data_IF_522831899967
#
_entry.id   IF_522831899967
#
_cell.length_a   1.000
_cell.length_b   1.000
_cell.length_c   1.000
_cell.angle_alpha   90.00
_cell.angle_beta   90.00
_cell.angle_gamma   90.00
#
_symmetry.space_group_name_H-M   'P 1'
#
loop_
_entity.id
_entity.type
_entity.pdbx_description
1 polymer ?
#
# COMPACT_ATOMS: atom_id res chain seq x y z
N UNK A 1 -29.51 -23.85 2.63
CA UNK A 1 -28.11 -24.35 1.83
C UNK A 1 -27.85 -22.40 1.34
N UNK A 2 -26.60 -22.87 2.55
CA UNK A 2 -25.85 -21.42 3.39
C UNK A 2 -24.72 -21.26 1.31
N UNK A 3 -24.98 -20.49 1.04
CA UNK A 3 -23.71 -19.77 -0.25
C UNK A 3 -22.66 -19.87 0.77
N UNK A 4 -21.76 -20.26 0.63
CA UNK A 4 -20.26 -19.78 1.21
C UNK A 4 -19.66 -18.97 0.12
N UNK A 5 -19.80 -17.77 0.87
CA UNK A 5 -19.17 -16.51 0.06
C UNK A 5 -17.56 -16.92 0.43
N UNK A 6 -16.70 -17.30 -0.71
CA UNK A 6 -15.67 -17.50 -0.74
C UNK A 6 -15.12 -16.06 -0.05
N UNK A 7 -14.17 -16.36 1.11
CA UNK A 7 -13.54 -15.31 1.56
C UNK A 7 -12.31 -14.38 0.66
N UNK A 8 -12.65 -13.27 0.40
CA UNK A 8 -11.63 -12.74 -0.60
C UNK A 8 -10.68 -12.50 0.35
N UNK A 9 -9.30 -13.05 -0.20
CA UNK A 9 -8.10 -12.58 0.67
C UNK A 9 -7.77 -11.58 0.34
N UNK A 10 -7.60 -10.15 2.01
CA UNK A 10 -7.78 -9.00 1.59
C UNK A 10 -6.22 -8.67 2.20
N UNK A 11 -5.11 -8.45 0.98
CA UNK A 11 -3.72 -8.12 1.27
C UNK A 11 -4.38 -6.41 1.24
N UNK A 12 -4.00 -6.44 2.93
CA UNK A 12 -4.10 -4.62 3.21
C UNK A 12 -2.64 -4.67 3.55
N UNK A 13 -1.74 -4.22 3.09
CA UNK A 13 -0.73 -3.64 2.94
C UNK A 13 -0.35 -1.94 3.92
N UNK A 14 -1.27 -1.42 3.94
CA UNK A 14 -1.41 0.13 4.58
C UNK A 14 -2.20 -0.15 5.55
N UNK A 15 -1.94 0.30 7.12
CA UNK A 15 -2.97 0.30 7.88
C UNK A 15 -3.47 1.44 8.42
N UNK A 16 -2.25 2.08 8.20
CA UNK A 16 -2.62 3.80 8.58
C UNK A 16 -1.67 4.88 8.19
N UNK A 17 -2.29 5.88 7.56
CA UNK A 17 -1.67 6.99 6.70
C UNK A 17 -1.36 8.07 7.58
N UNK A 18 -0.02 8.20 8.33
CA UNK A 18 0.84 9.39 9.19
C UNK A 18 0.95 10.87 8.30
N UNK A 19 1.15 10.54 7.17
CA UNK A 19 1.00 12.16 6.15
C UNK A 19 0.75 12.18 5.09
N UNK A 20 0.18 12.46 4.02
CA UNK A 20 -0.30 13.40 3.38
C UNK A 20 -0.46 14.87 2.44
N UNK A 21 0.41 15.03 1.43
CA UNK A 21 0.35 16.14 0.70
C UNK A 21 0.22 15.43 -0.41
N UNK A 22 0.45 16.61 -2.28
CA UNK A 22 0.18 16.48 -2.81
C UNK A 22 1.15 15.29 -3.81
N UNK A 23 1.87 15.61 -2.83
CA UNK A 23 3.45 14.88 -3.68
C UNK A 23 3.78 13.67 -2.83
N UNK A 24 3.61 13.74 -1.83
CA UNK A 24 4.18 12.54 -0.67
C UNK A 24 3.11 12.01 0.17
N UNK A 25 3.32 10.91 0.09
CA UNK A 25 2.64 9.92 1.37
C UNK A 25 3.44 8.97 2.77
N UNK A 26 3.00 8.89 4.09
CA UNK A 26 3.66 8.76 4.82
C UNK A 26 2.98 7.55 5.13
N UNK A 27 3.37 6.35 5.59
CA UNK A 27 1.95 4.80 5.64
C UNK A 27 2.52 4.33 6.51
N UNK A 28 1.76 3.19 7.59
CA UNK A 28 2.91 2.51 8.33
C UNK A 28 1.54 1.13 7.94
N UNK A 29 2.73 -0.37 7.50
CA UNK A 29 2.15 -1.69 8.09
C UNK A 29 2.64 -1.99 9.54
N UNK A 30 2.20 -2.75 9.85
CA UNK A 30 2.01 -3.35 11.16
C UNK A 30 2.28 -4.15 11.05
N UNK A 31 3.17 -5.30 11.52
CA UNK A 31 3.06 -6.65 11.31
C UNK A 31 2.86 -7.40 12.59
N UNK A 32 2.13 -8.52 11.99
CA UNK A 32 1.71 -9.54 13.91
C UNK A 32 1.83 -10.52 13.15
N UNK A 33 1.65 -11.51 14.15
CA UNK A 33 2.20 -13.14 13.77
C UNK A 33 0.49 -13.59 13.35
N UNK A 34 -0.34 -13.34 13.31
CA UNK A 34 -1.60 -13.15 13.24
C UNK A 34 -2.09 -12.94 11.41
N UNK A 35 -0.96 -13.26 10.51
CA UNK A 35 -0.82 -13.06 9.26
C UNK A 35 -0.30 -14.30 8.63
N UNK A 36 -1.10 -14.59 8.30
CA UNK A 36 -1.00 -16.33 7.38
C UNK A 36 0.35 -16.52 6.62
N UNK A 37 0.63 -15.46 5.99
CA UNK A 37 2.11 -15.69 4.94
C UNK A 37 2.93 -16.28 6.05
N UNK A 38 3.65 -15.17 7.63
CA UNK A 38 4.33 -15.62 8.06
C UNK A 38 4.51 -17.03 9.13
N UNK A 39 3.61 -17.88 8.75
CA UNK A 39 3.61 -19.20 9.12
C UNK A 39 4.73 -20.26 8.34
N UNK A 40 4.75 -19.60 6.90
CA UNK A 40 5.62 -20.53 6.10
C UNK A 40 6.62 -19.32 5.50
N UNK A 41 6.70 -18.36 5.80
CA UNK A 41 8.29 -16.94 5.41
C UNK A 41 8.66 -16.35 6.84
N UNK A 42 9.27 -16.99 7.75
CA UNK A 42 9.45 -18.40 7.77
C UNK A 42 9.36 -19.35 9.20
N UNK A 43 9.17 -20.52 9.17
CA UNK A 43 8.80 -21.32 10.23
C UNK A 43 9.45 -20.52 11.58
N UNK A 44 10.46 -20.41 11.53
CA UNK A 44 11.49 -20.50 12.77
C UNK A 44 11.91 -19.54 12.89
N UNK A 45 11.59 -17.96 11.86
CA UNK A 45 12.27 -16.63 11.90
C UNK A 45 11.09 -15.98 11.49
N UNK A 46 9.67 -15.57 12.05
CA UNK A 46 9.12 -15.04 10.67
C UNK A 46 9.42 -13.17 10.41
N UNK A 47 9.25 -13.47 9.67
CA UNK A 47 9.89 -11.89 8.96
C UNK A 47 8.92 -11.33 7.81
N UNK A 48 8.27 -10.36 7.64
CA UNK A 48 7.39 -9.74 6.60
C UNK A 48 8.36 -10.35 5.33
N UNK A 49 7.86 -10.87 4.12
CA UNK A 49 8.54 -10.99 2.94
C UNK A 49 8.75 -9.63 2.10
N UNK A 50 10.07 -9.69 1.85
CA UNK A 50 10.26 -8.41 0.43
C UNK A 50 9.97 -7.68 -0.34
N UNK A 51 8.99 -9.23 -1.07
CA UNK A 51 7.73 -8.55 -1.96
C UNK A 51 6.42 -7.72 -1.19
N UNK A 52 6.16 -8.34 -0.26
CA UNK A 52 4.68 -7.29 0.46
C UNK A 52 5.41 -6.41 0.84
N UNK A 53 6.76 -6.05 1.58
CA UNK A 53 7.51 -4.84 1.40
C UNK A 53 7.12 -3.78 0.00
N UNK A 54 7.49 -4.39 -0.92
CA UNK A 54 7.33 -3.78 -2.35
C UNK A 54 5.70 -3.35 -2.18
N UNK A 55 5.05 -4.14 -2.07
CA UNK A 55 3.74 -4.17 -2.18
C UNK A 55 3.42 -3.22 -1.38
N UNK A 56 3.84 -3.02 0.21
CA UNK A 56 3.32 -2.00 0.65
C UNK A 56 3.49 -0.49 -0.03
N UNK A 57 4.75 -0.49 -0.35
CA UNK A 57 4.92 1.03 -1.13
C UNK A 57 4.51 0.77 -2.48
N UNK A 58 3.55 0.04 -3.28
CA UNK A 58 2.64 -0.36 -4.24
C UNK A 58 1.39 0.78 -3.95
N UNK A 59 1.10 -0.07 -2.79
CA UNK A 59 -0.32 0.21 -2.32
C UNK A 59 -0.20 1.79 -1.25
N UNK A 60 0.55 2.57 -1.01
CA UNK A 60 0.48 3.77 -0.49
C UNK A 60 1.30 4.74 -1.93
N UNK A 61 1.55 4.19 -2.64
CA UNK A 61 1.62 5.36 -4.35
C UNK A 61 0.54 5.16 -4.61
N UNK A 62 -0.65 3.85 -4.83
CA UNK A 62 -1.77 4.13 -5.17
C UNK A 62 -2.51 4.89 -4.50
N UNK A 63 -2.83 4.73 -3.15
CA UNK A 63 -3.24 5.90 -2.50
C UNK A 63 -3.00 7.30 -2.56
N UNK A 64 -1.76 7.87 -2.90
CA UNK A 64 -1.56 8.86 -3.26
C UNK A 64 -2.10 9.31 -4.85
N UNK A 65 -2.00 8.31 -5.48
CA UNK A 65 -2.63 8.74 -6.92
C UNK A 65 -4.27 8.67 -6.92
N UNK A 66 -4.68 7.81 -5.86
CA UNK A 66 -6.48 7.89 -6.13
C UNK A 66 -6.92 9.10 -5.36
N UNK A 67 -6.40 9.34 -3.83
CA UNK A 67 -6.01 10.67 -3.63
C UNK A 67 -6.05 12.12 -4.40
N UNK A 68 -4.90 11.99 -4.97
CA UNK A 68 -4.23 13.22 -6.04
C UNK A 68 -5.12 13.45 -7.03
N UNK A 69 -6.08 12.26 -7.62
CA UNK A 69 -6.84 12.65 -8.95
C UNK A 69 -8.46 12.29 -8.35
N UNK A 70 -9.03 12.61 -7.09
CA UNK A 70 -9.94 12.13 -6.38
C UNK A 70 -10.83 11.09 -7.07
N UNK A 71 -9.81 9.64 -7.00
CA UNK A 71 -10.54 8.52 -7.43
C UNK A 71 -10.87 8.64 -8.59
N UNK A 72 -10.49 9.03 -9.79
CA UNK A 72 -10.77 9.05 -11.36
C UNK A 72 -10.63 7.86 -11.87
N UNK A 73 -9.53 7.35 -11.65
CA UNK A 73 -9.88 5.88 -12.25
C UNK A 73 -10.09 5.02 -11.07
N UNK A 74 -10.06 3.38 -10.88
CA UNK A 74 -10.61 2.34 -10.20
C UNK A 74 -9.04 1.76 -10.31
N UNK A 75 -8.15 1.60 -11.12
CA UNK A 75 -7.16 0.99 -10.98
C UNK A 75 -5.92 1.29 -10.74
N UNK A 76 -4.77 1.03 -9.87
CA UNK A 76 -3.89 1.77 -9.60
C UNK A 76 -2.92 0.20 -9.52
N UNK A 77 -1.62 0.05 -10.52
CA UNK A 77 -1.26 -1.37 -10.65
C UNK A 77 0.36 -0.82 -10.79
N UNK A 78 0.91 -1.92 -10.18
CA UNK A 78 2.66 -2.07 -10.73
C UNK A 78 3.17 -2.52 -11.75
N UNK A 79 3.54 -1.43 -12.42
CA UNK A 79 3.86 -1.76 -14.03
C UNK A 79 5.47 -1.74 -14.20
N UNK A 80 6.15 -1.25 -12.73
CA UNK A 80 7.61 -1.40 -13.26
C UNK A 80 7.74 -1.36 -11.47
N UNK A 81 9.30 -2.05 -11.23
CA UNK A 81 10.53 -1.73 -10.18
C UNK A 81 11.66 -2.04 -10.45
N UNK A 82 12.08 -0.69 -10.23
CA UNK A 82 13.75 -0.94 -10.48
C UNK A 82 14.62 -0.11 -9.10
N UNK A 83 16.08 -0.52 -9.02
CA UNK A 83 17.24 -0.04 -8.10
C UNK A 83 16.19 -0.76 -6.77
N UNK A 84 15.50 -1.98 -6.62
CA UNK A 84 14.99 -2.43 -5.49
C UNK A 84 16.37 -3.01 -4.54
N UNK A 85 16.00 -2.47 -3.62
CA UNK A 85 17.06 -2.99 -2.49
C UNK A 85 16.35 -3.06 -1.14
N UNK A 86 17.27 -4.33 -0.90
CA UNK A 86 16.43 -4.75 0.38
C UNK A 86 17.65 -4.61 1.74
N UNK A 87 17.20 -4.07 2.95
CA UNK A 87 18.12 -3.95 3.97
C UNK A 87 17.64 -4.73 4.91
N UNK A 88 17.26 -4.29 6.09
CA UNK A 88 16.62 -4.80 7.34
C UNK A 88 15.55 -5.74 7.12
N UNK A 89 14.86 -7.01 7.84
CA UNK A 89 13.56 -7.36 8.34
C UNK A 89 13.04 -6.99 8.97
N UNK A 90 11.69 -6.96 8.37
CA UNK A 90 10.93 -6.31 9.53
C UNK A 90 9.86 -7.67 10.24
N UNK A 91 10.07 -8.01 11.83
CA UNK A 91 9.80 -8.66 12.66
C UNK A 91 8.04 -8.56 13.26
N UNK A 92 7.53 -9.56 13.44
CA UNK A 92 6.40 -9.69 14.15
C UNK A 92 6.54 -8.63 15.36
N UNK A 93 5.26 -7.97 15.81
CA UNK A 93 5.38 -7.19 16.71
C UNK A 93 6.06 -5.24 16.03
N UNK A 94 7.12 -5.55 15.27
CA UNK A 94 7.28 -3.94 14.86
C UNK A 94 6.03 -3.50 13.57
N UNK A 95 6.47 -2.29 13.12
CA UNK A 95 6.34 -2.14 11.81
C UNK A 95 7.38 -1.36 10.71
N UNK A 96 6.49 -1.60 9.47
CA UNK A 96 7.35 -0.78 8.43
C UNK A 96 6.64 0.32 7.86
N UNK A 97 7.33 0.95 8.21
CA UNK A 97 6.87 2.79 7.21
C UNK A 97 7.20 2.51 6.13
N UNK A 98 6.18 3.29 5.66
CA UNK A 98 6.65 3.61 4.04
C UNK A 98 6.66 4.73 3.75
N UNK A 99 7.66 5.80 2.91
CA UNK A 99 7.33 6.74 2.42
C UNK A 99 7.22 7.13 1.10
N UNK A 100 6.46 7.42 0.57
CA UNK A 100 6.50 7.15 -1.30
C UNK A 100 6.43 9.07 -1.43
N UNK A 101 7.34 9.23 -2.68
CA UNK A 101 7.84 10.36 -3.08
C UNK A 101 7.01 10.69 -4.80
N UNK A 102 6.28 11.29 -5.26
CA UNK A 102 5.68 11.93 -6.41
C UNK A 102 7.51 12.25 -7.26
N UNK A 103 8.05 11.28 -8.45
CA UNK A 103 8.66 12.18 -9.08
C UNK A 103 8.33 12.96 -10.86
N UNK A 104 7.36 11.96 -10.71
CA UNK A 104 6.69 12.59 -12.53
C UNK A 104 5.30 11.77 -12.62
N UNK A 105 4.32 12.85 -13.27
CA UNK A 105 3.00 11.84 -14.03
C UNK A 105 3.47 12.24 -15.13
N UNK A 106 2.42 11.10 -15.98
CA UNK A 106 2.15 10.72 -17.13
C UNK A 106 0.38 10.69 -17.00
N UNK A 107 -0.10 10.73 -18.37
CA UNK A 107 -1.31 10.37 -18.59
C UNK A 107 -1.89 9.32 -18.26
N UNK A 108 -1.67 8.52 -18.16
CA UNK A 108 -1.53 7.08 -17.88
C UNK A 108 -1.30 5.93 -16.55
N UNK A 109 -0.31 7.25 -15.76
CA UNK A 109 0.33 6.88 -14.52
C UNK A 109 1.19 7.87 -13.89
N UNK A 110 2.41 6.74 -12.80
CA UNK A 110 3.03 8.23 -12.17
C UNK A 110 4.25 7.06 -11.93
N UNK A 111 5.35 7.65 -11.82
CA UNK A 111 6.65 7.24 -10.89
C UNK A 111 6.81 7.84 -9.63
N UNK A 112 7.52 7.13 -8.75
CA UNK A 112 7.41 7.17 -7.74
C UNK A 112 9.07 7.34 -6.73
N UNK A 113 9.88 7.56 -5.94
CA UNK A 113 10.72 7.17 -5.23
C UNK A 113 10.09 6.60 -3.99
N UNK A 114 10.62 5.56 -3.40
CA UNK A 114 9.84 4.76 -2.21
C UNK A 114 10.99 4.86 -1.29
N UNK A 115 10.45 4.48 -0.13
CA UNK A 115 11.29 3.83 0.70
C UNK A 115 11.07 2.94 2.11
N UNK A 116 10.94 1.96 2.59
CA UNK A 116 10.57 1.42 3.88
C UNK A 116 11.26 1.46 4.48
N UNK A 117 11.16 1.58 6.08
CA UNK A 117 12.03 1.62 7.06
C UNK A 117 11.08 1.05 8.34
N UNK A 118 12.29 0.21 9.24
CA UNK A 118 11.47 -0.49 10.74
C UNK A 118 11.84 0.47 11.15
N UNK A 119 10.30 0.70 12.20
CA UNK A 119 10.13 1.28 12.98
C UNK A 119 9.07 0.54 14.34
N UNK A 120 9.52 0.95 15.85
CA UNK A 120 8.35 -0.01 16.61
C UNK A 120 7.10 0.47 16.94
N UNK A 121 6.38 0.78 15.87
CA UNK A 121 5.07 1.44 15.47
C UNK A 121 4.57 2.68 16.65
N UNK A 122 5.70 3.08 17.39
CA UNK A 122 5.37 4.24 17.88
C UNK A 122 6.49 5.04 17.97
N UNK A 123 6.46 5.35 16.62
CA UNK A 123 7.59 6.27 16.04
C UNK A 123 8.87 7.07 16.22
N UNK A 124 9.42 6.15 17.67
CA UNK A 124 10.83 5.91 17.89
C UNK A 124 11.74 4.70 17.78
N UNK A 125 11.68 4.28 16.88
CA UNK A 125 12.23 3.02 16.36
C UNK A 125 13.78 3.71 15.47
N UNK A 126 14.39 2.83 15.39
CA UNK A 126 16.08 3.23 14.88
C UNK A 126 15.11 3.04 13.23
N UNK A 127 15.26 4.01 12.58
CA UNK A 127 14.87 3.90 11.28
C UNK A 127 15.94 3.61 10.11
N UNK A 128 15.83 2.39 10.57
CA UNK A 128 17.23 1.59 9.61
C UNK A 128 16.09 0.99 8.71
N UNK A 129 16.66 1.28 7.35
CA UNK A 129 16.33 1.10 5.72
C UNK A 129 16.14 -0.52 5.65
N UNK A 130 14.29 -0.59 5.44
CA UNK A 130 13.88 -2.27 5.30
C UNK A 130 14.35 -2.50 3.51
N UNK A 131 13.79 -1.53 2.85
CA UNK A 131 13.48 -0.99 1.50
C UNK A 131 13.66 -0.13 0.44
N UNK A 132 14.27 0.22 -0.56
CA UNK A 132 13.42 1.41 -1.31
C UNK A 132 14.17 0.46 -2.56
N UNK A 133 13.30 1.61 -3.37
CA UNK A 133 12.60 1.33 -5.25
C UNK A 133 12.43 2.41 -5.58
N UNK A 134 12.15 2.63 -7.00
CA UNK A 134 11.84 3.35 -7.91
C UNK A 134 10.75 2.52 -8.64
N UNK A 135 9.69 2.94 -8.57
CA UNK A 135 8.06 2.15 -9.11
C UNK A 135 7.83 3.02 -9.65
N UNK A 136 7.34 2.32 -10.88
CA UNK A 136 6.02 3.16 -11.87
C UNK A 136 5.02 2.13 -11.68
N UNK A 137 3.58 3.18 -11.42
CA UNK A 137 2.29 2.55 -12.01
C UNK A 137 1.52 3.14 -12.61
N UNK A 138 0.73 2.01 -13.30
CA UNK A 138 -0.37 2.49 -14.12
C UNK A 138 -1.60 2.80 -13.16
N UNK A 139 -2.66 3.40 -13.86
CA UNK A 139 -3.75 4.09 -13.00
C UNK A 139 -4.90 4.20 -14.57
N UNK A 140 -5.51 3.75 -14.52
CA UNK A 140 -6.47 3.48 -15.71
C UNK A 140 -8.04 2.98 -15.00
N UNK A 141 -9.55 2.73 -15.71
CA UNK A 141 -9.96 2.22 -15.67
C UNK A 141 -10.56 0.86 -16.71
N UNK A 142 -10.51 0.01 -16.14
CA UNK A 142 -11.10 -1.46 -17.16
C UNK A 142 -12.59 -1.37 -17.96
N UNK A 143 -13.16 -0.56 -17.93
CA UNK A 143 -14.15 0.30 -18.99
C UNK A 143 -13.50 0.81 -19.66
N UNK A 144 -12.44 1.13 -19.63
CA UNK A 144 -11.85 2.03 -21.07
C UNK A 144 -11.48 1.10 -22.06
N UNK A 145 -11.31 -0.40 -21.77
CA UNK A 145 -11.01 -1.45 -23.11
C UNK A 145 -11.84 -2.57 -23.15
N UNK A 146 -12.92 -2.23 -22.02
CA UNK A 146 -13.73 -3.25 -22.05
C UNK A 146 -15.17 -2.68 -21.10
N UNK A 147 -16.03 -1.92 -22.78
CA UNK A 147 -16.90 -1.38 -21.77
C UNK A 147 -18.09 -2.14 -20.53
N UNK A 148 -18.11 -3.42 -20.87
CA UNK A 148 -18.46 -3.97 -20.12
C UNK A 148 -18.42 -3.98 -18.63
N UNK A 149 -17.33 -3.92 -18.14
CA UNK A 149 -16.61 -3.33 -16.95
C UNK A 149 -16.84 -2.19 -16.28
N UNK A 150 -17.74 -1.28 -17.24
CA UNK A 150 -17.73 0.09 -16.23
C UNK A 150 -18.49 0.53 -15.48
N UNK A 151 -19.70 -1.13 -15.09
CA UNK A 151 -19.55 -1.20 -13.72
C UNK A 151 -19.33 -1.75 -12.41
N UNK A 152 -17.93 -2.43 -12.73
CA UNK A 152 -17.06 -2.76 -11.96
C UNK A 152 -16.26 -1.31 -11.15
N UNK A 153 -15.54 -0.80 -12.50
CA UNK A 153 -15.05 0.60 -12.38
C UNK A 153 -15.81 1.30 -10.79
N UNK A 154 -17.25 1.53 -11.51
CA UNK A 154 -17.48 2.50 -10.46
C UNK A 154 -17.70 1.69 -8.70
N UNK A 155 -17.88 0.30 -8.54
CA UNK A 155 -18.14 -0.20 -7.54
C UNK A 155 -16.68 -0.01 -6.99
N UNK A 156 -15.37 -0.12 -7.54
CA UNK A 156 -13.96 -0.13 -6.91
C UNK A 156 -13.62 1.09 -6.70
N UNK A 157 -14.37 1.74 -7.48
CA UNK A 157 -13.47 3.47 -7.06
C UNK A 157 -14.59 3.95 -5.48
N UNK A 158 -15.76 3.33 -5.83
CA UNK A 158 -16.88 3.68 -4.69
C UNK A 158 -16.21 3.22 -3.37
N UNK A 159 -15.39 1.63 -3.46
CA UNK A 159 -14.83 0.96 -2.33
C UNK A 159 -13.32 1.28 -1.85
N UNK A 160 -12.83 2.26 -3.02
CA UNK A 160 -11.71 2.37 -2.81
C UNK A 160 -11.95 4.11 -1.39
N UNK A 161 -12.92 4.74 -2.11
CA UNK A 161 -13.34 5.99 -1.34
C UNK A 161 -13.46 5.65 0.40
N UNK A 162 -14.42 4.90 0.78
CA UNK A 162 -14.66 3.86 1.65
C UNK A 162 -13.28 3.93 2.35
N UNK A 163 -13.03 2.64 1.89
CA UNK A 163 -11.55 2.10 2.86
C UNK A 163 -10.63 3.86 2.80
N UNK A 164 -10.35 4.51 1.45
CA UNK A 164 -9.57 5.51 2.29
C UNK A 164 -10.25 6.69 3.22
N UNK A 165 -11.28 6.67 3.91
CA UNK A 165 -11.69 7.19 5.11
C UNK A 165 -11.87 6.36 6.25
N UNK A 166 -11.99 5.34 6.30
CA UNK A 166 -11.52 4.25 7.19
C UNK A 166 -9.77 4.46 7.50
N UNK A 167 -8.88 4.66 6.38
CA UNK A 167 -7.33 5.55 6.80
C UNK A 167 -6.97 6.40 7.21
N UNK A 168 -8.08 7.62 6.97
CA UNK A 168 -8.07 8.95 7.37
C UNK A 168 -8.89 9.00 8.66
N UNK A 169 -9.78 8.46 8.87
CA UNK A 169 -10.27 8.17 10.62
C UNK A 169 -9.13 8.10 11.29
N UNK A 170 -8.38 6.60 11.04
CA UNK A 170 -7.06 6.35 12.11
C UNK A 170 -5.96 7.11 12.60
N UNK A 171 -6.03 8.31 11.22
CA UNK A 171 -4.77 9.20 11.27
C UNK A 171 -5.53 10.40 12.32
N UNK A 172 -6.60 10.52 12.58
CA UNK A 172 -6.85 11.97 12.82
C UNK A 172 -7.04 11.84 14.95
N UNK A 173 -7.53 10.58 15.15
CA UNK A 173 -6.78 10.10 16.44
C UNK A 173 -5.81 9.97 17.19
N UNK A 174 -4.81 10.19 16.46
CA UNK A 174 -3.46 10.10 17.13
C UNK A 174 -2.54 11.78 17.17
N UNK A 175 -4.11 12.73 16.48
CA UNK A 175 -3.36 14.35 16.83
C UNK A 175 -4.05 14.87 18.04
N UNK A 176 -4.20 13.54 19.36
CA UNK A 176 -4.82 14.84 20.60
C UNK A 176 -3.52 14.42 21.55
#
# INVERSE_FOLDING_TARGET
MGRGGAGVVKFNLVDRIEHLSDERIVAVKYVSLAEEYLADHFPTFPVLPGVMMLESLTQAAAWLLHKRTDFACSMAVLKEARNVKYGTFVAPGGALRVEVELNKTTDTGATFKAVGTVGDGNGNGSSAVALQARIELAYFNLGDKQPALAELDRQLREHNRRRWAVLRAQSAEVAV
#
